data_IF_014823131535
#
_entry.id   IF_014823131535
#
_cell.length_a   1.000
_cell.length_b   1.000
_cell.length_c   1.000
_cell.angle_alpha   90.00
_cell.angle_beta   90.00
_cell.angle_gamma   90.00
#
_symmetry.space_group_name_H-M   'P 1'
#
loop_
_entity.id
_entity.type
_entity.pdbx_description
1 polymer ?
#
# COMPACT_ATOMS: atom_id res chain seq x y z
N UNK A 1 -13.23 -25.93 -32.67
CA UNK A 1 -12.74 -26.00 -31.20
C UNK A 1 -12.12 -24.62 -30.97
N UNK A 2 -12.81 -23.89 -29.79
CA UNK A 2 -12.21 -22.54 -29.23
C UNK A 2 -11.11 -23.14 -28.56
N UNK A 3 -9.69 -22.29 -28.46
CA UNK A 3 -8.86 -22.81 -27.92
C UNK A 3 -8.82 -21.93 -26.53
N UNK A 4 -9.42 -21.88 -25.94
CA UNK A 4 -9.64 -20.76 -24.40
C UNK A 4 -8.01 -21.06 -24.24
N UNK A 5 -7.38 -19.71 -24.00
CA UNK A 5 -6.02 -19.71 -23.47
C UNK A 5 -6.17 -19.62 -21.79
N UNK A 6 -4.69 -20.31 -21.33
CA UNK A 6 -4.79 -21.23 -20.25
C UNK A 6 -4.54 -19.77 -18.91
N UNK A 7 -4.01 -18.74 -19.78
CA UNK A 7 -4.06 -17.44 -18.98
C UNK A 7 -5.87 -17.24 -17.90
N UNK A 8 -5.29 -16.49 -16.83
CA UNK A 8 -6.45 -16.31 -16.18
C UNK A 8 -5.68 -14.67 -15.35
N UNK A 9 -6.70 -13.35 -15.10
CA UNK A 9 -5.94 -12.43 -14.84
C UNK A 9 -5.62 -12.73 -13.16
N UNK A 10 -4.97 -12.46 -12.27
CA UNK A 10 -4.62 -12.82 -11.03
C UNK A 10 -5.88 -12.00 -10.10
N UNK A 11 -6.57 -13.18 -9.30
CA UNK A 11 -7.73 -12.91 -8.65
C UNK A 11 -7.54 -11.75 -7.84
N UNK A 12 -7.13 -10.89 -7.66
CA UNK A 12 -7.06 -9.81 -7.23
C UNK A 12 -7.09 -8.70 -7.92
N UNK A 13 -7.21 -8.80 -9.25
CA UNK A 13 -7.73 -7.35 -10.48
C UNK A 13 -9.28 -7.51 -10.48
N UNK A 14 -9.94 -9.05 -10.11
CA UNK A 14 -10.78 -9.17 -10.94
C UNK A 14 -12.02 -9.76 -9.71
N UNK A 15 -11.32 -9.81 -8.65
CA UNK A 15 -12.40 -10.47 -7.04
C UNK A 15 -12.76 -8.91 -6.28
N UNK A 16 -13.96 -8.96 -5.64
CA UNK A 16 -14.21 -8.20 -4.91
C UNK A 16 -13.34 -8.29 -3.19
N UNK A 17 -12.64 -7.23 -2.44
CA UNK A 17 -11.85 -7.26 -1.57
C UNK A 17 -11.96 -8.91 -0.98
N UNK A 18 -10.80 -8.95 -0.49
CA UNK A 18 -10.74 -9.87 0.58
C UNK A 18 -11.22 -9.65 1.85
N UNK A 19 -11.47 -9.97 3.02
CA UNK A 19 -11.88 -9.81 4.51
C UNK A 19 -10.59 -9.73 4.30
N UNK A 20 -10.28 -8.38 5.76
CA UNK A 20 -8.88 -7.97 5.68
C UNK A 20 -7.49 -8.21 5.05
N UNK A 21 -7.72 -7.13 3.85
CA UNK A 21 -6.00 -7.61 2.78
C UNK A 21 -4.75 -7.12 3.62
N UNK A 22 -3.57 -7.64 2.71
CA UNK A 22 -2.20 -7.24 3.54
C UNK A 22 -1.61 -6.84 2.49
N UNK A 23 -1.54 -5.36 2.95
CA UNK A 23 -0.65 -4.60 2.26
C UNK A 23 1.03 -4.55 2.30
N UNK A 24 1.93 -5.25 1.36
CA UNK A 24 3.17 -5.15 1.32
C UNK A 24 3.96 -3.96 1.43
N UNK A 25 5.00 -3.68 2.44
CA UNK A 25 5.64 -2.64 2.50
C UNK A 25 7.29 -3.03 2.79
N UNK A 26 7.89 -1.64 1.98
CA UNK A 26 9.14 -1.45 2.42
C UNK A 26 9.49 -0.27 3.45
N UNK A 27 10.68 -0.54 4.10
CA UNK A 27 11.02 0.21 5.02
C UNK A 27 10.93 1.78 4.57
N UNK A 28 9.99 2.30 5.60
CA UNK A 28 10.35 4.15 5.07
C UNK A 28 11.62 4.64 5.35
N UNK A 29 11.47 5.69 4.76
CA UNK A 29 13.23 6.76 4.87
C UNK A 29 13.42 7.20 6.98
N UNK A 30 12.22 7.30 7.45
CA UNK A 30 12.09 7.76 8.44
C UNK A 30 11.47 6.31 9.67
N UNK A 31 12.15 5.55 9.02
CA UNK A 31 11.71 4.47 9.52
C UNK A 31 12.30 4.50 11.43
N UNK A 32 13.78 4.70 11.08
CA UNK A 32 14.30 4.94 12.16
C UNK A 32 13.98 5.92 13.47
N UNK A 33 13.01 7.15 12.72
CA UNK A 33 12.78 7.82 13.84
C UNK A 33 11.83 6.73 14.41
N UNK A 34 11.27 5.96 14.35
CA UNK A 34 10.04 5.26 15.22
C UNK A 34 10.43 4.73 16.31
N UNK A 35 9.84 4.24 17.53
CA UNK A 35 10.72 3.42 18.24
C UNK A 35 10.34 2.02 17.95
N UNK A 36 10.94 0.84 18.21
CA UNK A 36 10.57 -0.41 17.76
C UNK A 36 9.45 -1.27 17.94
N UNK A 37 8.55 -0.44 18.81
CA UNK A 37 7.16 -1.52 19.02
C UNK A 37 6.33 -0.71 18.05
N UNK A 38 6.64 0.66 16.94
CA UNK A 38 5.89 1.22 16.24
C UNK A 38 6.11 -0.07 15.19
N UNK A 39 7.34 0.11 14.35
CA UNK A 39 7.48 -1.21 13.62
C UNK A 39 6.50 -2.70 13.73
N UNK A 40 7.26 -3.17 14.98
CA UNK A 40 6.28 -4.22 15.34
C UNK A 40 5.05 -4.21 15.29
N UNK A 41 3.92 -3.29 15.96
CA UNK A 41 2.65 -2.91 15.66
C UNK A 41 1.97 -2.58 14.57
N UNK A 42 3.03 -2.16 13.59
CA UNK A 42 2.69 -1.99 11.85
C UNK A 42 2.57 -3.44 11.26
N UNK A 43 3.70 -3.91 11.65
CA UNK A 43 3.65 -5.98 11.02
C UNK A 43 2.54 -6.45 11.88
N UNK A 44 2.45 -6.73 13.20
CA UNK A 44 1.48 -7.90 13.82
C UNK A 44 -0.04 -7.03 14.11
N UNK A 45 -0.70 -6.13 13.99
CA UNK A 45 -1.81 -5.64 14.25
C UNK A 45 -2.45 -5.29 13.06
N UNK A 46 -3.95 -5.42 13.84
CA UNK A 46 -4.68 -5.16 12.91
C UNK A 46 -5.02 -3.51 12.83
N UNK A 47 -5.09 -2.61 11.88
CA UNK A 47 -5.91 -1.48 11.63
C UNK A 47 -7.48 -1.63 11.17
N UNK A 48 -8.16 -0.40 11.49
CA UNK A 48 -9.27 -0.17 10.85
C UNK A 48 -9.10 0.87 10.34
N UNK A 49 -9.63 1.55 8.85
CA UNK A 49 -9.58 2.47 7.72
C UNK A 49 -10.71 3.24 8.43
N UNK A 50 -10.79 4.58 8.61
CA UNK A 50 -11.25 5.57 8.88
C UNK A 50 -12.25 6.06 7.47
N UNK A 51 -13.41 6.83 8.81
CA UNK A 51 -14.20 7.20 7.51
C UNK A 51 -13.94 8.13 7.24
N UNK A 52 -12.53 9.13 7.45
CA UNK A 52 -11.95 10.21 7.21
C UNK A 52 -11.02 9.85 5.68
N UNK A 53 -10.98 9.06 5.08
CA UNK A 53 -10.62 8.19 4.30
C UNK A 53 -10.96 8.88 2.79
N UNK A 54 -10.29 9.17 1.74
CA UNK A 54 -10.35 9.65 0.92
C UNK A 54 -9.75 9.40 -0.68
N UNK A 55 -9.74 10.10 -1.58
CA UNK A 55 -8.32 9.81 -3.06
C UNK A 55 -7.17 10.64 -2.68
N UNK A 56 -7.08 11.14 -1.44
CA UNK A 56 -5.85 11.58 -0.99
C UNK A 56 -5.26 10.51 -0.06
N UNK A 57 -5.73 10.19 0.46
CA UNK A 57 -5.10 8.97 1.28
C UNK A 57 -6.02 8.27 1.98
N UNK A 58 -5.41 6.84 2.50
CA UNK A 58 -6.17 5.52 3.11
C UNK A 58 -5.90 6.47 5.11
N UNK A 59 -6.35 6.61 6.17
CA UNK A 59 -6.33 7.14 7.36
C UNK A 59 -6.96 5.88 7.76
N UNK A 60 -6.01 5.56 9.10
CA UNK A 60 -6.17 4.09 9.96
C UNK A 60 -6.41 4.31 10.98
N UNK A 61 -7.31 3.62 11.97
CA UNK A 61 -7.37 3.44 13.33
C UNK A 61 -6.62 2.03 13.62
N UNK A 62 -6.24 2.56 14.84
CA UNK A 62 -5.47 1.08 15.45
C UNK A 62 -4.55 1.59 16.64
N UNK A 63 -2.99 0.83 16.82
CA UNK A 63 -2.02 1.27 17.61
C UNK A 63 -1.65 2.48 17.43
N UNK A 64 -1.33 3.49 18.52
CA UNK A 64 -0.37 4.49 18.10
C UNK A 64 0.85 3.99 17.26
N UNK A 65 1.67 4.40 16.43
CA UNK A 65 2.88 4.20 16.34
C UNK A 65 3.82 5.42 16.82
N UNK A 66 4.45 5.23 17.71
CA UNK A 66 4.60 6.71 18.43
C UNK A 66 6.44 6.43 17.82
N UNK A 67 6.90 8.05 17.76
CA UNK A 67 8.49 8.33 17.55
C UNK A 67 8.96 8.30 18.59
N UNK A 68 10.06 7.91 18.43
CA UNK A 68 11.78 7.85 19.01
C UNK A 68 11.98 9.52 19.54
N UNK A 69 11.33 10.64 18.82
CA UNK A 69 11.73 11.67 18.94
C UNK A 69 10.56 12.59 18.59
N UNK A 70 10.70 14.38 19.33
CA UNK A 70 9.40 15.14 18.39
C UNK A 70 9.96 16.00 17.44
N UNK A 71 11.54 15.70 17.20
CA UNK A 71 12.10 16.88 15.85
C UNK A 71 11.18 16.72 14.69
N UNK A 72 10.98 17.97 14.83
CA UNK A 72 9.94 18.26 13.51
C UNK A 72 10.82 18.06 12.13
N UNK A 73 10.08 17.79 11.02
CA UNK A 73 10.81 17.10 10.00
C UNK A 73 10.66 18.61 8.99
N UNK A 74 11.61 18.83 8.33
CA UNK A 74 11.79 19.83 7.08
C UNK A 74 10.75 18.94 6.47
N UNK A 75 9.30 19.85 5.33
CA UNK A 75 8.71 19.28 4.40
C UNK A 75 9.69 18.53 3.10
N UNK A 76 9.50 17.39 2.85
CA UNK A 76 9.97 16.67 1.58
C UNK A 76 8.94 16.33 0.31
N UNK A 77 9.61 15.70 -0.07
CA UNK A 77 8.85 14.92 -1.63
C UNK A 77 8.26 13.33 -1.02
N UNK A 78 6.56 13.51 -1.37
CA UNK A 78 6.07 12.28 -1.17
C UNK A 78 5.47 11.49 -2.54
N UNK A 79 5.12 10.36 -2.87
CA UNK A 79 4.34 9.97 -3.52
C UNK A 79 3.29 8.47 -3.23
N UNK A 80 2.42 8.32 -3.86
CA UNK A 80 1.57 7.49 -3.52
C UNK A 80 2.10 6.24 -3.13
N UNK A 81 2.01 5.53 -2.14
CA UNK A 81 2.18 4.71 -1.53
C UNK A 81 3.07 4.85 0.11
N UNK A 82 3.28 6.04 0.34
CA UNK A 82 4.09 6.26 1.32
C UNK A 82 3.40 6.37 2.40
N UNK A 83 3.22 5.88 3.46
CA UNK A 83 2.70 5.49 5.03
C UNK A 83 3.47 6.85 5.57
N UNK A 84 3.01 7.63 5.95
CA UNK A 84 3.06 9.15 7.04
C UNK A 84 2.40 8.89 8.40
N UNK A 85 2.96 9.39 9.34
CA UNK A 85 2.73 9.42 10.23
C UNK A 85 2.84 10.45 11.25
N UNK A 86 1.03 10.92 11.38
CA UNK A 86 1.09 12.24 12.17
C UNK A 86 1.27 12.19 13.42
N UNK A 87 1.27 13.26 13.57
CA UNK A 87 1.35 13.33 15.27
C UNK A 87 0.29 12.71 16.49
N UNK A 88 -0.89 12.23 15.46
CA UNK A 88 -1.59 11.83 16.17
C UNK A 88 -1.23 10.06 16.65
N UNK A 89 0.14 9.20 15.31
CA UNK A 89 0.29 8.30 15.75
C UNK A 89 -0.51 7.55 14.66
N UNK A 90 -1.52 7.86 14.05
CA UNK A 90 -2.42 7.16 13.35
C UNK A 90 -1.89 7.34 11.68
N UNK A 91 -1.62 5.63 11.11
CA UNK A 91 -0.88 6.49 9.83
C UNK A 91 -1.86 6.65 8.66
N UNK A 92 -1.62 6.92 7.64
CA UNK A 92 -2.33 7.00 6.33
C UNK A 92 -1.08 6.83 5.56
N UNK A 93 -1.83 6.01 4.74
CA UNK A 93 -1.32 5.64 3.10
C UNK A 93 -1.59 6.36 1.79
N UNK A 94 -0.88 7.22 1.58
CA UNK A 94 -1.17 8.38 0.67
C UNK A 94 -1.22 7.70 -0.86
N UNK A 95 -2.59 8.35 -1.81
CA UNK A 95 -3.01 7.55 -2.66
C UNK A 95 -3.04 8.83 -4.13
N UNK A 96 -3.49 8.21 -5.39
CA UNK A 96 -2.93 9.12 -6.15
C UNK A 96 -3.59 10.79 -5.99
N UNK A 97 -4.19 11.17 -5.28
CA UNK A 97 -5.03 12.28 -5.33
C UNK A 97 -3.73 13.31 -4.18
N UNK A 98 -2.95 12.49 -3.59
CA UNK A 98 -1.87 13.39 -2.37
C UNK A 98 -0.76 13.81 -2.90
N UNK A 99 -0.58 15.11 -1.99
CA UNK A 99 0.40 16.25 -1.88
C UNK A 99 1.60 15.60 -3.16
N UNK A 100 2.22 16.57 -3.07
CA UNK A 100 3.70 16.48 -4.08
C UNK A 100 4.53 16.27 -2.35
N UNK A 101 4.55 17.33 -1.51
CA UNK A 101 5.41 17.44 -0.39
C UNK A 101 4.79 17.42 0.66
N UNK A 102 5.15 16.89 1.94
CA UNK A 102 4.64 16.71 3.05
C UNK A 102 5.61 16.79 4.28
N UNK A 103 4.93 17.23 5.23
CA UNK A 103 5.75 17.10 6.50
C UNK A 103 5.67 15.88 7.94
N UNK A 104 4.96 14.67 7.48
CA UNK A 104 4.83 13.44 8.34
C UNK A 104 6.64 13.09 7.97
N UNK A 105 6.72 12.26 9.53
CA UNK A 105 7.84 11.38 9.24
C UNK A 105 6.67 9.63 8.76
N UNK A 106 7.86 9.41 7.51
CA UNK A 106 7.52 8.23 6.41
C UNK A 106 7.99 7.07 7.22
N UNK A 107 6.69 6.08 7.86
CA UNK A 107 7.35 5.09 8.54
C UNK A 107 7.56 3.75 7.38
N UNK A 108 6.87 3.80 6.57
CA UNK A 108 7.01 2.77 5.60
C UNK A 108 6.40 3.30 4.17
N UNK A 109 6.42 2.70 3.28
CA UNK A 109 6.07 2.59 1.41
C UNK A 109 5.50 1.06 1.32
N UNK A 110 4.34 1.48 0.88
CA UNK A 110 3.38 0.58 0.25
C UNK A 110 3.73 -0.17 -1.13
N UNK A 111 4.16 -1.14 -1.42
CA UNK A 111 4.86 -1.41 -3.12
C UNK A 111 3.42 -1.30 -4.12
N UNK A 112 4.24 -0.81 -5.07
CA UNK A 112 3.44 -0.60 -6.18
C UNK A 112 2.03 -0.92 -6.46
N UNK A 113 2.06 -2.35 -6.22
CA UNK A 113 1.52 -3.38 -6.58
C UNK A 113 0.06 -3.47 -5.82
N UNK A 114 0.48 -3.33 -4.72
CA UNK A 114 -0.80 -2.87 -3.54
C UNK A 114 -1.38 -1.76 -3.65
N UNK A 115 -1.55 -0.82 -4.25
CA UNK A 115 -1.86 0.74 -3.99
C UNK A 115 -3.63 0.38 -4.75
N UNK A 116 -3.66 -0.54 -5.87
CA UNK A 116 -4.75 -0.52 -6.17
C UNK A 116 -5.53 -1.70 -5.22
N UNK A 117 -5.03 -2.42 -4.28
CA UNK A 117 -5.54 -3.25 -3.25
C UNK A 117 -6.09 -2.20 -2.13
N UNK A 118 -5.32 -0.63 -1.76
CA UNK A 118 -5.13 0.31 -0.95
C UNK A 118 -6.42 1.35 -1.36
N UNK A 119 -6.74 1.62 -2.49
CA UNK A 119 -7.77 2.18 -3.04
C UNK A 119 -8.91 1.27 -3.15
N UNK A 120 -9.09 0.58 -2.74
CA UNK A 120 -10.60 -0.26 -2.79
C UNK A 120 -11.10 -0.19 -1.66
N UNK A 121 -10.20 -0.30 -0.44
CA UNK A 121 -10.78 0.05 0.92
C UNK A 121 -11.38 1.41 1.64
N UNK A 122 -12.61 0.25 1.98
CA UNK A 122 -13.77 1.24 2.41
C UNK A 122 -13.42 1.38 4.06
N UNK A 123 -14.39 3.00 4.95
CA UNK A 123 -14.95 2.97 5.95
C UNK A 123 -14.74 1.47 6.53
N UNK A 124 -14.58 1.43 7.87
CA UNK A 124 -14.52 0.23 8.55
C UNK A 124 -13.64 -1.26 8.14
N UNK A 125 -13.59 -0.93 7.14
CA UNK A 125 -12.40 -2.05 6.41
C UNK A 125 -11.13 -2.48 7.61
N UNK A 126 -11.07 -4.13 7.15
CA UNK A 126 -9.64 -4.03 8.31
C UNK A 126 -8.47 -3.93 7.02
N UNK A 127 -7.29 -4.17 7.59
CA UNK A 127 -5.92 -4.05 7.12
C UNK A 127 -5.00 -4.30 7.60
N UNK A 128 -4.36 -5.01 7.14
CA UNK A 128 -2.52 -5.22 7.95
C UNK A 128 -1.77 -5.23 6.99
N UNK A 129 -0.62 -5.28 7.44
CA UNK A 129 0.82 -4.46 6.71
C UNK A 129 2.33 -6.23 6.64
N UNK A 130 2.55 -5.90 5.83
CA UNK A 130 3.63 -6.93 5.46
C UNK A 130 4.72 -6.62 5.32
N UNK A 131 5.92 -6.26 6.15
CA UNK A 131 7.41 -6.10 5.43
C UNK A 131 7.87 -6.87 4.35
N UNK A 132 8.14 -6.38 3.47
CA UNK A 132 9.44 -7.13 2.33
C UNK A 132 10.39 -6.85 1.64
N UNK A 133 11.25 -7.36 0.97
CA UNK A 133 12.55 -6.74 1.11
C UNK A 133 12.14 -6.08 -0.33
N UNK A 134 13.18 -4.93 -0.67
CA UNK A 134 13.09 -4.26 -2.51
C UNK A 134 13.50 -5.06 -3.35
N UNK A 135 13.61 -6.24 -2.99
CA UNK A 135 14.05 -7.48 -4.20
C UNK A 135 12.46 -8.05 -4.52
N UNK A 136 12.00 -8.48 -3.45
CA UNK A 136 10.43 -9.25 -2.85
C UNK A 136 9.66 -7.87 -4.13
N UNK A 137 9.61 -6.78 -3.89
CA UNK A 137 8.50 -5.80 -3.97
C UNK A 137 8.84 -5.84 -5.93
N UNK A 138 9.92 -5.49 -6.22
CA UNK A 138 10.73 -5.38 -7.46
C UNK A 138 10.32 -6.58 -8.36
N UNK A 139 10.65 -7.64 -8.02
CA UNK A 139 10.26 -9.03 -8.55
C UNK A 139 8.56 -9.15 -8.42
N UNK A 140 7.65 -8.81 -7.71
CA UNK A 140 6.08 -8.44 -7.48
C UNK A 140 5.82 -7.64 -8.74
N UNK A 141 6.08 -6.74 -8.72
CA UNK A 141 6.43 -5.57 -10.08
C UNK A 141 6.26 -6.08 -11.41
N UNK A 142 7.22 -6.58 -11.64
CA UNK A 142 7.89 -7.44 -13.09
C UNK A 142 6.46 -8.85 -12.99
N UNK A 143 6.54 -9.77 -12.60
CA UNK A 143 5.57 -10.49 -12.47
C UNK A 143 4.41 -9.59 -12.88
N UNK A 144 3.57 -8.37 -12.56
CA UNK A 144 2.21 -7.98 -12.41
C UNK A 144 2.78 -7.43 -14.13
N UNK A 145 3.85 -6.99 -14.09
CA UNK A 145 4.11 -6.15 -15.78
C UNK A 145 3.38 -7.56 -16.73
N UNK A 146 4.06 -9.15 -16.56
CA UNK A 146 4.05 -9.77 -17.23
C UNK A 146 2.74 -9.83 -17.88
N UNK A 147 1.62 -9.93 -16.14
CA UNK A 147 0.42 -11.00 -16.60
C UNK A 147 -0.01 -9.47 -17.44
N UNK A 148 0.08 -8.30 -17.27
CA UNK A 148 -0.54 -7.04 -17.95
C UNK A 148 -0.16 -7.55 -19.34
N UNK A 149 1.03 -8.06 -20.05
CA UNK A 149 1.43 -8.18 -21.28
C UNK A 149 0.76 -9.18 -21.87
N UNK A 150 0.49 -10.41 -20.97
CA UNK A 150 -0.08 -11.94 -21.55
C UNK A 150 -1.79 -11.09 -21.54
N UNK A 151 -2.46 -10.46 -20.75
CA UNK A 151 -3.74 -9.69 -21.12
C UNK A 151 -3.81 -8.79 -22.25
N UNK A 152 -2.65 -8.18 -23.07
CA UNK A 152 -2.54 -7.46 -23.56
C UNK A 152 -2.87 -8.76 -24.95
N UNK A 153 -1.80 -9.49 -25.23
CA UNK A 153 -1.69 -10.24 -26.44
C UNK A 153 -3.24 -11.38 -26.60
N UNK A 154 -3.60 -11.76 -25.29
CA UNK A 154 -4.93 -12.11 -25.28
C UNK A 154 -6.47 -11.12 -26.04
N UNK A 155 -6.05 -9.79 -25.37
CA UNK A 155 -6.86 -9.67 -26.14
C UNK A 155 -6.84 -9.11 -27.64
N UNK A 156 -5.53 -8.89 -28.24
CA UNK A 156 -5.24 -8.23 -29.77
C UNK A 156 -5.67 -9.90 -30.56
N UNK A 157 -4.92 -11.19 -29.86
CA UNK A 157 -5.39 -12.36 -30.72
C UNK A 157 -7.33 -12.77 -30.45
N UNK A 158 -7.90 -11.70 -30.02
CA UNK A 158 -9.37 -12.33 -29.87
C UNK A 158 -9.93 -11.47 -30.93
N UNK A 159 -9.52 -10.25 -31.88
CA UNK A 159 -9.97 -9.50 -32.49
C UNK A 159 -9.52 -9.70 -33.85
N UNK A 160 -8.52 -10.70 -34.19
CA UNK A 160 -8.48 -10.80 -35.41
C UNK A 160 -9.36 -12.61 -35.63
#
# INVERSE_FOLDING_TARGET
>A
DKRIAPWKPPHDWSSTARREPILRFIRGSDSNRFNTSALEYLTTETFVVSPDSDRMGVRLDGPALERSNDVDLLSEAVAPGTVQVPPSGKPIVLLNDCQTIGGYPKIAHVITVDLGIAAQLRASDRVRFKEVSLGEAHRALLERERDLEQFRHGIESHFE
#
